data_IF_060693751786
#
_entry.id   IF_060693751786
#
_cell.length_a   1.000
_cell.length_b   1.000
_cell.length_c   1.000
_cell.angle_alpha   90.00
_cell.angle_beta   90.00
_cell.angle_gamma   90.00
#
_symmetry.space_group_name_H-M   'P 1'
#
loop_
_entity.id
_entity.type
_entity.pdbx_description
1 polymer ?
#
# COMPACT_ATOMS: atom_id res chain seq x y z
N UNK A 1 -8.29 26.19 15.31
CA UNK A 1 -7.58 24.53 14.77
C UNK A 1 -9.00 23.93 14.95
N UNK A 2 -9.54 24.26 13.15
CA UNK A 2 -10.75 23.02 12.84
C UNK A 2 -10.71 22.10 12.83
N UNK A 3 -11.19 20.79 14.02
CA UNK A 3 -11.27 19.67 14.08
C UNK A 3 -11.51 19.18 12.30
N UNK A 4 -10.66 18.48 11.79
CA UNK A 4 -11.24 18.28 10.56
C UNK A 4 -12.13 16.53 10.43
N UNK A 5 -13.43 17.24 10.45
CA UNK A 5 -14.72 16.68 10.22
C UNK A 5 -14.02 15.42 9.14
N UNK A 6 -13.85 13.78 9.46
CA UNK A 6 -14.11 13.18 8.08
C UNK A 6 -15.43 13.17 7.72
N UNK A 7 -15.72 13.58 5.98
CA UNK A 7 -17.19 13.78 5.92
C UNK A 7 -16.73 12.57 4.49
N UNK A 8 -15.88 12.61 3.69
CA UNK A 8 -15.98 11.11 2.76
C UNK A 8 -14.31 10.89 3.01
N UNK A 9 -14.44 9.04 2.17
CA UNK A 9 -13.55 8.37 2.59
C UNK A 9 -12.06 8.43 2.14
N UNK A 10 -11.97 9.45 1.03
CA UNK A 10 -10.49 10.68 1.01
C UNK A 10 -10.00 11.20 1.91
N UNK A 11 -10.84 11.64 2.66
CA UNK A 11 -10.67 12.68 3.90
C UNK A 11 -9.59 11.94 4.79
N UNK A 12 -10.02 10.08 5.11
CA UNK A 12 -8.92 9.60 6.02
C UNK A 12 -7.54 9.58 5.47
N UNK A 13 -7.51 9.61 3.99
CA UNK A 13 -6.08 9.23 2.99
C UNK A 13 -5.66 10.48 3.34
N UNK A 14 -6.56 11.81 2.95
CA UNK A 14 -5.50 12.88 3.30
C UNK A 14 -5.03 13.09 4.52
N UNK A 15 -5.36 13.15 5.96
CA UNK A 15 -5.12 12.69 7.18
C UNK A 15 -3.94 11.94 7.08
N UNK A 16 -3.75 10.97 6.35
CA UNK A 16 -2.30 10.37 5.95
C UNK A 16 -1.18 10.96 5.42
N UNK A 17 -1.33 11.97 4.52
CA UNK A 17 -0.15 12.26 4.27
C UNK A 17 0.90 12.87 5.05
N UNK A 18 2.23 12.79 4.97
CA UNK A 18 3.10 12.22 5.39
C UNK A 18 3.56 11.48 6.21
N UNK A 19 2.76 10.47 6.05
CA UNK A 19 2.57 9.02 7.15
C UNK A 19 2.92 8.33 6.59
N UNK A 20 3.33 7.34 6.89
CA UNK A 20 3.52 5.60 6.33
C UNK A 20 2.50 4.72 6.33
N UNK A 21 2.42 4.50 5.27
CA UNK A 21 0.80 3.51 4.63
C UNK A 21 1.32 2.32 4.62
N UNK A 22 -0.03 1.73 4.62
CA UNK A 22 -0.04 0.37 3.49
C UNK A 22 -1.15 0.06 2.74
N UNK A 23 -0.87 -0.50 1.48
CA UNK A 23 -1.04 -0.42 0.05
C UNK A 23 -1.13 -2.09 -0.71
N UNK A 24 -2.21 -2.45 -0.41
CA UNK A 24 -2.49 -3.47 -0.84
C UNK A 24 -2.58 -3.41 -2.48
N UNK A 25 -2.20 -3.84 -3.18
CA UNK A 25 -2.33 -3.53 -4.41
C UNK A 25 -2.66 -5.37 -5.58
N UNK A 26 -3.18 -5.17 -6.27
CA UNK A 26 -3.66 -6.43 -7.25
C UNK A 26 -2.08 -7.38 -7.62
N UNK A 27 -2.58 -8.16 -7.33
CA UNK A 27 -1.07 -9.18 -7.84
C UNK A 27 -0.31 -9.68 -6.75
N UNK A 28 -0.88 -9.74 -5.64
CA UNK A 28 -0.15 -10.33 -4.43
C UNK A 28 0.78 -9.10 -3.78
N UNK A 29 0.74 -8.36 -4.51
CA UNK A 29 1.38 -7.07 -3.89
C UNK A 29 1.42 -6.35 -2.87
N UNK A 30 2.01 -5.94 -2.08
CA UNK A 30 1.89 -4.70 -1.08
C UNK A 30 2.93 -3.91 -0.97
N UNK A 31 2.36 -2.69 -0.75
CA UNK A 31 3.61 -1.13 -0.27
C UNK A 31 3.65 -0.96 0.77
N UNK A 32 4.56 -0.78 1.53
CA UNK A 32 4.55 -0.11 2.89
C UNK A 32 5.43 1.55 2.25
N UNK A 33 5.04 2.65 2.69
CA UNK A 33 5.86 3.33 2.25
C UNK A 33 4.86 4.83 2.49
N UNK A 34 5.97 6.39 2.52
CA UNK A 34 5.36 7.72 3.15
C UNK A 34 4.30 8.08 1.57
N UNK A 35 3.22 8.45 2.11
CA UNK A 35 2.49 9.09 1.42
C UNK A 35 2.55 10.54 1.28
N UNK A 36 3.51 10.83 -0.20
CA UNK A 36 3.89 12.39 -0.20
C UNK A 36 2.06 12.79 -1.06
N UNK A 37 1.79 12.13 -1.86
CA UNK A 37 0.26 12.95 -2.62
C UNK A 37 -0.28 12.12 -3.11
N UNK A 38 -1.52 12.22 -3.56
CA UNK A 38 -2.44 11.38 -3.75
C UNK A 38 -3.50 11.83 -4.90
N UNK A 39 -4.48 11.62 -5.70
CA UNK A 39 -5.66 12.27 -6.27
C UNK A 39 -6.72 11.29 -6.27
N UNK A 40 -8.27 11.53 -6.71
CA UNK A 40 -9.64 11.16 -6.86
C UNK A 40 -9.65 9.76 -7.22
N UNK A 41 -8.28 9.05 -8.28
CA UNK A 41 -8.42 8.41 -8.77
C UNK A 41 -7.31 7.15 -7.83
N UNK A 42 -7.05 7.34 -6.82
CA UNK A 42 -6.15 6.87 -5.91
C UNK A 42 -4.80 6.65 -6.60
N UNK A 43 -4.00 8.02 -7.75
CA UNK A 43 -3.14 7.44 -8.01
C UNK A 43 -1.81 8.37 -6.61
N UNK A 44 -0.83 7.67 -6.60
CA UNK A 44 -0.18 7.66 -5.50
C UNK A 44 1.10 8.30 -5.31
N UNK A 45 2.16 9.05 -4.76
CA UNK A 45 3.63 9.50 -4.69
C UNK A 45 3.60 8.85 -3.77
N UNK A 46 4.45 7.60 -3.30
CA UNK A 46 5.11 6.60 -2.08
C UNK A 46 6.73 7.52 -1.81
N UNK A 47 7.02 7.69 -0.81
CA UNK A 47 8.81 7.62 -0.83
C UNK A 47 8.70 6.82 0.02
N UNK A 48 10.50 6.35 0.39
CA UNK A 48 10.84 5.27 1.00
C UNK A 48 10.14 4.00 0.81
N UNK A 49 9.66 3.23 -0.07
CA UNK A 49 9.02 2.45 -0.22
C UNK A 49 10.07 0.90 0.11
N UNK A 50 8.86 0.14 0.39
CA UNK A 50 9.46 -1.51 0.61
C UNK A 50 8.27 -2.08 0.05
N UNK A 51 8.52 -2.80 -1.08
CA UNK A 51 7.33 -4.03 -1.61
C UNK A 51 7.46 -5.20 -1.53
N UNK A 52 6.61 -5.66 -1.05
CA UNK A 52 6.70 -6.84 -1.15
C UNK A 52 5.60 -7.95 -2.24
N UNK A 53 6.27 -8.68 -2.59
CA UNK A 53 5.50 -9.96 -3.51
C UNK A 53 5.44 -11.13 -2.54
N UNK A 54 4.28 -11.62 -2.79
CA UNK A 54 3.57 -13.27 -2.58
C UNK A 54 3.30 -14.07 -3.66
N UNK A 55 4.19 -15.12 -3.94
CA UNK A 55 4.46 -16.03 -5.04
C UNK A 55 4.40 -17.05 -4.76
N UNK A 56 3.22 -17.99 -5.28
CA UNK A 56 2.37 -19.84 -4.81
C UNK A 56 3.30 -20.24 -5.79
N UNK A 57 4.52 -20.81 -5.30
CA UNK A 57 5.39 -22.18 -6.29
C UNK A 57 4.73 -23.23 -6.08
N UNK A 58 3.92 -24.14 -7.01
CA UNK A 58 3.59 -25.28 -6.78
C UNK A 58 4.63 -26.27 -7.02
N UNK A 59 5.17 -27.86 -5.78
CA UNK A 59 5.72 -28.64 -6.18
C UNK A 59 5.02 -29.59 -7.66
N UNK A 60 5.53 -29.90 -8.55
CA UNK A 60 4.92 -30.80 -9.64
C UNK A 60 4.89 -32.15 -9.18
N UNK A 61 5.26 -32.59 -8.25
CA UNK A 61 5.29 -33.87 -7.92
C UNK A 61 5.06 -34.10 -6.28
N UNK A 62 4.63 -33.52 -5.57
CA UNK A 62 4.35 -33.60 -4.45
C UNK A 62 2.45 -32.79 -4.43
N UNK A 63 2.26 -31.90 -5.39
CA UNK A 63 1.35 -30.75 -5.55
C UNK A 63 1.49 -29.77 -4.38
N UNK A 64 2.70 -29.38 -3.07
CA UNK A 64 2.52 -29.27 -2.28
C UNK A 64 2.44 -27.41 -2.39
N UNK A 65 1.90 -26.40 -1.89
CA UNK A 65 2.09 -25.40 -2.20
C UNK A 65 2.63 -24.45 -1.41
N UNK A 66 3.81 -23.81 -2.38
CA UNK A 66 5.11 -22.88 -1.06
C UNK A 66 5.08 -21.85 -1.46
N UNK A 67 4.76 -20.98 -0.21
CA UNK A 67 4.30 -19.55 -0.69
C UNK A 67 5.91 -18.93 -0.42
N UNK A 68 6.61 -18.43 -1.19
CA UNK A 68 7.57 -17.39 -1.17
C UNK A 68 7.09 -16.09 -1.63
N UNK A 69 8.04 -15.07 -0.60
CA UNK A 69 8.20 -13.75 -0.38
C UNK A 69 9.44 -12.82 -1.05
N UNK A 70 9.14 -11.91 -1.70
CA UNK A 70 10.07 -11.10 -2.00
C UNK A 70 10.18 -9.81 -1.69
N UNK A 71 11.23 -9.15 -1.48
CA UNK A 71 10.88 -8.03 -0.82
C UNK A 71 12.08 -6.92 -1.20
N UNK A 72 11.86 -5.48 -2.10
CA UNK A 72 12.86 -4.48 -2.51
C UNK A 72 12.18 -3.15 -2.02
N UNK A 73 13.91 -2.10 -1.75
CA UNK A 73 13.39 -0.94 -1.02
C UNK A 73 13.54 -0.26 -2.78
N UNK A 74 12.52 1.24 -2.83
CA UNK A 74 12.65 2.11 -3.66
C UNK A 74 12.29 3.36 -3.05
N UNK A 75 12.96 4.47 -2.72
CA UNK A 75 13.45 5.80 -2.62
C UNK A 75 11.99 6.07 -3.00
N UNK A 76 11.67 6.41 -3.91
CA UNK A 76 10.03 7.06 -4.57
C UNK A 76 9.53 6.14 -5.69
N UNK A 77 8.46 6.15 -5.41
CA UNK A 77 7.77 5.29 -6.39
C UNK A 77 5.90 6.44 -6.93
N UNK A 78 6.12 6.22 -7.87
CA UNK A 78 4.75 6.47 -8.84
C UNK A 78 3.90 5.37 -8.59
N UNK A 79 2.46 5.03 -7.85
CA UNK A 79 1.70 4.16 -8.20
C UNK A 79 0.09 4.90 -8.51
N UNK A 80 -0.17 3.75 -9.91
CA UNK A 80 -1.21 4.08 -10.73
C UNK A 80 -2.38 3.56 -9.56
N UNK A 81 -3.49 4.45 -9.96
CA UNK A 81 -4.84 4.17 -8.53
C UNK A 81 -5.67 2.61 -9.18
N UNK A 82 -5.83 2.50 -10.34
CA UNK A 82 -6.40 1.48 -10.73
C UNK A 82 -5.94 -0.29 -10.06
N UNK A 83 -4.86 -0.10 -10.06
CA UNK A 83 -4.05 -1.57 -9.22
C UNK A 83 -4.30 -1.46 -7.63
N UNK A 84 -4.70 -0.83 -7.23
CA UNK A 84 -5.10 -0.24 -5.73
C UNK A 84 -6.03 -0.96 -5.54
N UNK A 85 -6.22 -1.79 -4.07
CA UNK A 85 -7.43 -2.77 -3.76
C UNK A 85 -7.82 -2.03 -2.26
N UNK A 86 -6.85 -1.77 -1.34
CA UNK A 86 -7.23 -1.47 -0.18
C UNK A 86 -6.17 -0.23 0.20
N UNK A 87 -5.83 0.58 1.00
CA UNK A 87 -5.34 1.46 1.88
C UNK A 87 -5.72 1.51 3.49
N UNK A 88 -4.81 1.22 4.10
CA UNK A 88 -4.96 1.09 5.48
C UNK A 88 -3.49 2.41 5.63
N UNK A 89 -4.34 3.41 6.66
CA UNK A 89 -3.42 4.49 7.32
C UNK A 89 -3.00 3.69 8.39
N UNK A 90 -2.01 4.46 8.88
CA UNK A 90 -0.90 4.24 10.47
C UNK A 90 -1.78 3.36 11.35
N UNK A 91 -1.25 2.79 12.33
CA UNK A 91 -1.86 2.73 13.46
C UNK A 91 -1.84 3.38 14.50
N UNK A 92 -2.74 4.90 14.44
CA UNK A 92 -2.38 6.00 15.54
C UNK A 92 -2.94 5.13 17.28
N UNK A 93 -1.87 5.22 17.83
CA UNK A 93 -2.15 4.63 19.18
C UNK A 93 -2.06 6.01 20.07
N UNK A 94 -3.27 5.88 20.64
CA UNK A 94 -4.04 6.78 21.13
C UNK A 94 -3.21 6.98 22.99
#
# INVERSE_FOLDING_TARGET
MTAQTVEQPLDLVRLSLDETIRVKMRGDRELRGKLHAFDQHLNMILGDVEETITTTDVDPETFEELLKTSKRHIPMLFVRGDCVILISPPLRTS
#
